data_IF_664893291367
#
_entry.id   IF_664893291367
#
_cell.length_a   1.000
_cell.length_b   1.000
_cell.length_c   1.000
_cell.angle_alpha   90.00
_cell.angle_beta   90.00
_cell.angle_gamma   90.00
#
_symmetry.space_group_name_H-M   'P 1'
#
loop_
_entity.id
_entity.type
_entity.pdbx_description
1 polymer ?
#
# COMPACT_ATOMS: atom_id res chain seq x y z
N UNK A 1 -10.79 5.55 -23.71
CA UNK A 1 -9.99 4.67 -22.35
C UNK A 1 -11.51 4.33 -21.59
N UNK A 2 -11.34 3.35 -20.84
CA UNK A 2 -12.26 2.93 -19.97
C UNK A 2 -12.60 3.93 -18.53
N UNK A 3 -13.56 4.31 -18.33
CA UNK A 3 -14.15 5.13 -17.09
C UNK A 3 -13.02 4.54 -15.77
N UNK A 4 -12.23 5.04 -15.41
CA UNK A 4 -11.62 4.30 -14.01
C UNK A 4 -11.38 5.40 -12.97
N UNK A 5 -11.46 4.83 -11.67
CA UNK A 5 -11.06 5.38 -10.14
C UNK A 5 -9.91 5.29 -9.84
N UNK A 6 -9.76 6.56 -9.01
CA UNK A 6 -8.49 6.68 -8.39
C UNK A 6 -8.92 7.47 -6.90
N UNK A 7 -7.69 7.80 -6.41
CA UNK A 7 -7.87 8.06 -4.66
C UNK A 7 -6.83 8.39 -3.99
N UNK A 8 -6.39 8.76 -3.01
CA UNK A 8 -4.93 9.12 -1.95
C UNK A 8 -5.53 9.23 -0.78
N UNK A 9 -4.43 8.39 -0.46
CA UNK A 9 -4.31 8.75 1.23
C UNK A 9 -3.10 9.43 1.81
N UNK A 10 -3.36 9.44 2.62
CA UNK A 10 -1.82 9.90 3.20
C UNK A 10 -1.90 8.86 4.64
N UNK A 11 -0.48 8.28 4.30
CA UNK A 11 -0.10 7.59 5.63
C UNK A 11 1.29 8.62 6.69
N UNK A 12 0.92 8.47 7.88
CA UNK A 12 2.34 8.96 8.89
C UNK A 12 3.09 7.81 9.00
N UNK A 13 4.03 7.78 9.46
CA UNK A 13 5.26 6.39 9.76
C UNK A 13 5.81 7.10 10.81
N UNK A 14 6.24 6.90 11.84
CA UNK A 14 6.60 7.25 13.17
C UNK A 14 8.30 7.16 12.60
N UNK A 15 8.42 5.62 12.56
CA UNK A 15 9.88 4.95 12.61
C UNK A 15 10.25 4.63 11.00
N UNK A 16 11.30 4.60 10.57
CA UNK A 16 11.39 3.92 9.68
C UNK A 16 10.95 2.75 9.08
N UNK A 17 10.03 2.16 8.40
CA UNK A 17 9.49 0.84 8.59
C UNK A 17 9.27 0.18 6.88
N UNK A 18 9.07 -1.00 6.43
CA UNK A 18 9.07 -1.58 5.28
C UNK A 18 7.66 -1.56 6.10
N UNK A 19 6.80 -1.23 4.87
CA UNK A 19 5.04 -0.69 4.44
C UNK A 19 4.29 -2.08 3.65
N UNK A 20 3.68 -3.03 3.64
CA UNK A 20 2.88 -3.51 2.74
C UNK A 20 1.55 -2.27 2.09
N UNK A 21 1.53 -2.27 1.34
CA UNK A 21 -0.19 -1.07 0.69
C UNK A 21 -0.57 -2.50 0.34
N UNK A 22 -1.71 -3.34 0.84
CA UNK A 22 -2.55 -4.54 0.30
C UNK A 22 -4.04 -3.54 -0.43
N UNK A 23 -4.70 -4.23 -1.28
CA UNK A 23 -5.51 -3.94 -2.32
C UNK A 23 -6.82 -5.00 -2.54
N UNK A 24 -8.21 -4.52 -2.11
CA UNK A 24 -9.77 -5.89 -2.52
C UNK A 24 -9.57 -6.22 -3.95
N UNK A 25 -8.60 -5.09 -4.49
CA UNK A 25 -9.47 -5.27 -5.91
C UNK A 25 -8.05 -4.67 -7.11
N UNK A 26 -8.46 -5.03 -8.54
CA UNK A 26 -6.93 -4.69 -9.40
C UNK A 26 -6.85 -3.57 -9.33
N UNK A 27 -5.90 -2.65 -9.20
CA UNK A 27 -5.21 -1.37 -9.01
C UNK A 27 -3.44 -1.26 -9.32
N UNK A 28 -3.48 0.06 -9.95
CA UNK A 28 -2.08 0.43 -9.50
C UNK A 28 -1.79 1.19 -7.82
N UNK A 29 -0.67 1.03 -7.46
CA UNK A 29 -0.33 1.74 -6.38
C UNK A 29 1.01 2.46 -6.28
N UNK A 30 1.25 3.77 -5.86
CA UNK A 30 2.34 5.06 -5.61
C UNK A 30 2.34 5.60 -4.78
N UNK A 31 3.51 5.76 -4.39
CA UNK A 31 3.82 6.04 -2.62
C UNK A 31 4.65 7.13 -3.00
N UNK A 32 4.45 8.42 -2.57
CA UNK A 32 5.27 9.61 -2.68
C UNK A 32 5.95 10.67 -0.85
N UNK A 33 6.71 10.81 -0.99
CA UNK A 33 7.13 12.13 0.36
C UNK A 33 7.09 13.18 -0.33
N UNK A 34 6.61 14.11 0.18
CA UNK A 34 6.44 15.46 -0.52
C UNK A 34 6.63 15.31 -1.89
N UNK A 35 7.54 15.99 -2.78
CA UNK A 35 7.14 16.02 -4.12
C UNK A 35 8.07 14.50 -4.70
N UNK A 36 8.59 13.65 -4.09
CA UNK A 36 9.62 12.32 -4.39
C UNK A 36 8.47 11.36 -4.13
N UNK A 37 8.47 10.90 -5.25
CA UNK A 37 8.21 9.92 -5.94
C UNK A 37 8.58 8.55 -5.40
N UNK A 38 8.54 7.76 -4.69
CA UNK A 38 9.02 6.39 -4.00
C UNK A 38 9.04 5.10 -5.20
N UNK A 39 10.34 4.04 -4.90
CA UNK A 39 10.14 3.21 -5.37
C UNK A 39 9.84 1.92 -4.73
N UNK A 40 8.91 0.84 -4.99
CA UNK A 40 8.39 -0.61 -4.25
C UNK A 40 9.66 -1.04 -4.60
N UNK A 41 9.85 -1.95 -3.15
CA UNK A 41 10.77 -2.53 -3.02
C UNK A 41 10.54 -4.16 -3.26
N UNK A 42 9.13 -4.61 -3.11
CA UNK A 42 8.60 -5.90 -3.50
C UNK A 42 6.96 -5.75 -3.33
N UNK A 43 6.93 -6.84 -4.68
CA UNK A 43 5.20 -7.78 -4.66
C UNK A 43 4.77 -8.68 -4.52
N UNK A 44 3.72 -8.89 -3.55
CA UNK A 44 2.91 -9.95 -3.54
C UNK A 44 1.19 -10.06 -3.85
N UNK A 45 1.09 -11.23 -2.85
CA UNK A 45 -0.93 -11.18 -2.87
C UNK A 45 -0.62 -11.34 -1.55
N UNK A 46 -1.67 -11.27 -1.02
CA UNK A 46 -2.18 -12.08 0.76
C UNK A 46 -2.27 -13.21 0.60
N UNK A 47 -2.62 -14.14 1.67
CA UNK A 47 -2.69 -15.03 1.92
C UNK A 47 -3.41 -15.99 0.97
N UNK A 48 -3.07 -17.37 0.98
CA UNK A 48 -4.32 -18.01 -0.19
C UNK A 48 -5.45 -17.95 0.17
N UNK A 49 -6.43 -17.93 -0.33
CA UNK A 49 -8.08 -17.25 -0.20
C UNK A 49 -8.22 -16.29 0.82
N UNK A 50 -7.77 -15.30 0.68
CA UNK A 50 -7.97 -13.94 2.12
C UNK A 50 -8.17 -12.72 0.87
N UNK A 51 -8.67 -12.95 -0.33
CA UNK A 51 -8.91 -12.26 -1.02
C UNK A 51 -8.63 -10.44 -2.02
N UNK A 52 -7.29 -10.79 -1.04
CA UNK A 52 -6.33 -9.53 -1.60
C UNK A 52 -5.11 -10.26 -2.66
N UNK A 53 -5.62 -9.78 -3.61
CA UNK A 53 -4.97 -9.89 -5.13
C UNK A 53 -3.58 -9.25 -5.20
N UNK A 54 -3.22 -8.27 -4.60
CA UNK A 54 -1.84 -7.47 -4.39
C UNK A 54 -1.75 -6.55 -3.31
N UNK A 55 -0.10 -7.01 -3.31
CA UNK A 55 0.56 -6.30 -1.93
C UNK A 55 1.45 -5.57 -2.62
N UNK A 56 1.78 -4.21 -2.35
CA UNK A 56 3.29 -3.27 -2.81
C UNK A 56 4.11 -2.81 -1.63
N UNK A 57 5.13 -3.23 -1.48
CA UNK A 57 5.88 -3.20 -0.97
C UNK A 57 7.06 -1.70 -0.76
N UNK A 58 7.17 -0.83 0.32
CA UNK A 58 7.95 0.45 0.29
C UNK A 58 8.46 0.58 1.56
N UNK A 59 9.73 0.95 1.28
CA UNK A 59 10.68 1.35 2.77
C UNK A 59 10.37 2.59 2.84
N UNK A 60 9.86 3.04 3.83
CA UNK A 60 8.95 4.82 4.31
C UNK A 60 9.79 5.04 5.38
N UNK A 61 10.74 6.15 4.87
CA UNK A 61 11.30 6.83 6.09
C UNK A 61 10.62 7.20 7.05
N UNK A 62 10.36 8.17 8.35
CA UNK A 62 9.75 8.96 8.99
C UNK A 62 8.89 9.84 8.67
N UNK A 63 7.64 10.16 8.65
CA UNK A 63 6.85 11.17 8.30
C UNK A 63 5.60 10.73 7.66
N UNK A 64 4.98 12.30 6.88
CA UNK A 64 4.29 11.89 6.03
C UNK A 64 3.94 11.37 4.75
N UNK A 65 3.42 10.21 4.16
CA UNK A 65 3.41 9.79 2.65
C UNK A 65 2.29 9.91 2.03
N UNK A 66 2.54 10.37 0.80
CA UNK A 66 0.83 10.43 0.10
C UNK A 66 0.78 8.81 -0.69
N UNK A 67 -0.02 8.39 -0.80
CA UNK A 67 -0.86 6.76 -1.20
C UNK A 67 -1.16 7.19 -1.94
N UNK A 68 -1.16 6.84 -3.77
CA UNK A 68 -2.03 7.10 -4.37
C UNK A 68 -2.60 5.45 -5.19
N UNK A 69 -3.62 5.47 -5.15
CA UNK A 69 -4.33 4.38 -6.20
C UNK A 69 -5.05 4.98 -7.74
N UNK A 70 -4.96 4.57 -8.50
CA UNK A 70 -4.84 4.65 -9.78
C UNK A 70 -5.76 3.49 -10.52
N UNK A 71 -6.15 3.40 -11.79
CA UNK A 71 -6.84 2.56 -13.03
C UNK A 71 -7.89 1.72 -12.08
N UNK A 72 -8.44 1.86 -11.20
CA UNK A 72 -9.25 1.01 -10.49
C UNK A 72 -10.70 1.04 -11.42
N UNK A 73 -11.04 -0.72 -11.40
CA UNK A 73 -12.14 -0.76 -11.87
C UNK A 73 -14.11 -0.47 -11.48
N UNK A 74 -13.56 -0.17 -9.85
CA UNK A 74 -14.66 0.16 -9.10
C UNK A 74 -14.59 1.32 -8.42
N UNK A 75 -15.78 2.10 -7.99
CA UNK A 75 -15.53 3.74 -7.38
C UNK A 75 -14.98 3.49 -5.52
N UNK A 76 -15.44 1.76 -5.08
CA UNK A 76 -14.80 1.62 -4.04
C UNK A 76 -14.03 0.30 -4.09
N UNK A 77 -12.80 0.43 -3.13
CA UNK A 77 -12.12 -0.70 -2.90
C UNK A 77 -11.97 -0.64 -1.80
N UNK A 78 -11.30 -2.11 -0.66
CA UNK A 78 -10.42 -1.96 0.90
C UNK A 78 -9.18 -1.40 0.41
N UNK A 79 -8.20 -1.13 1.69
CA UNK A 79 -7.39 -1.08 1.40
C UNK A 79 -6.71 -1.08 2.94
N UNK A 80 -5.67 -1.80 3.02
CA UNK A 80 -4.92 -2.07 4.27
C UNK A 80 -3.28 -1.27 4.00
N UNK A 81 -2.62 -0.61 4.82
CA UNK A 81 -1.41 -0.69 5.09
C UNK A 81 -1.04 -1.34 6.28
N UNK A 82 -0.02 -2.10 6.19
CA UNK A 82 0.81 -3.03 7.50
C UNK A 82 2.09 -3.03 7.22
N UNK A 83 2.78 -2.35 8.53
CA UNK A 83 4.20 -3.01 8.68
C UNK A 83 4.39 -4.44 8.59
N UNK A 84 5.80 -4.24 7.83
CA UNK A 84 6.15 -5.82 7.43
C UNK A 84 6.34 -6.93 9.13
N UNK A 85 6.34 -6.58 10.18
CA UNK A 85 6.91 -6.68 11.44
C UNK A 85 5.37 -6.71 12.22
N UNK A 86 4.17 -6.09 11.80
CA UNK A 86 2.92 -6.20 12.22
C UNK A 86 2.63 -7.47 12.37
N UNK A 87 2.09 -8.11 13.25
CA UNK A 87 1.36 -9.00 13.42
C UNK A 87 2.19 -10.64 13.71
N UNK A 88 3.98 -10.24 13.83
CA UNK A 88 4.95 -10.88 14.43
C UNK A 88 4.64 -11.04 15.55
N UNK A 89 4.81 -12.82 15.91
CA UNK A 89 4.89 -13.12 17.31
C UNK A 89 5.83 -11.92 18.51
N UNK A 90 5.56 -11.75 19.31
CA UNK A 90 6.14 -10.90 20.07
C UNK A 90 7.20 -11.73 20.80
N UNK A 91 8.64 -11.42 20.97
CA UNK A 91 9.90 -12.45 21.21
C UNK A 91 9.27 -12.26 22.89
N UNK A 92 9.43 -13.58 23.56
CA UNK A 92 9.21 -14.12 24.68
C UNK A 92 10.21 -13.39 25.93
#
# INVERSE_FOLDING_TARGET
MPKSYAGLFTLSVKDQARIGIALSDAAWIDAATGTTALISVDHGHGPDCSGIPKIVWFDLPPGLHTIQIASAAKPTIRIMAADARANQPQPR
#
